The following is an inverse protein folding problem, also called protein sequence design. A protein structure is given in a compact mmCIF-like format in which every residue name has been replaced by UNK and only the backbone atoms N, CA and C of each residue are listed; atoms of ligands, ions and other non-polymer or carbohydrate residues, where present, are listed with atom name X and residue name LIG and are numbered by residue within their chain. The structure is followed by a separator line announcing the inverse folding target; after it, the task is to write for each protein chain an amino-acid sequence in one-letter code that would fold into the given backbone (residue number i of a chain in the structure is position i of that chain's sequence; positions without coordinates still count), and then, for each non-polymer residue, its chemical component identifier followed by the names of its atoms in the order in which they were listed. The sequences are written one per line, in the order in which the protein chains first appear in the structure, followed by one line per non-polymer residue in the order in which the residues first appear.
data_IF_217736049053
#
_entry.id   IF_217736049053
#
_cell.length_a   1.000
_cell.length_b   1.000
_cell.length_c   1.000
_cell.angle_alpha   90.00
_cell.angle_beta   90.00
_cell.angle_gamma   90.00
#
_symmetry.space_group_name_H-M   'P 1'
#
loop_
_entity.id
_entity.type
_entity.pdbx_description
1 polymer ?
#
# COMPACT_ATOMS: atom_id res chain seq x y z
N UNK A 1 15.56 34.14 3.99
CA UNK A 1 14.96 34.28 2.33
C UNK A 1 14.16 34.75 1.66
N UNK A 2 14.31 36.03 0.87
CA UNK A 2 13.12 37.13 -0.11
C UNK A 2 12.58 35.76 -0.89
N UNK A 3 11.03 35.90 -0.97
CA UNK A 3 9.94 34.89 -2.22
C UNK A 3 11.14 35.42 -3.07
N UNK A 4 11.13 33.95 -3.86
CA UNK A 4 11.54 33.91 -5.22
C UNK A 4 10.74 34.66 -6.23
N UNK A 5 11.25 35.04 -7.04
CA UNK A 5 10.47 35.87 -7.90
C UNK A 5 9.46 34.74 -8.56
N UNK A 6 8.01 34.86 -8.34
CA UNK A 6 7.29 33.78 -9.41
C UNK A 6 7.60 33.57 -10.63
N UNK A 7 8.20 32.48 -11.21
CA UNK A 7 8.30 32.12 -12.54
C UNK A 7 7.12 32.12 -13.48
N UNK A 8 7.17 33.10 -14.67
CA UNK A 8 6.09 33.55 -15.46
C UNK A 8 5.11 31.92 -15.86
N UNK A 9 4.02 31.69 -16.09
CA UNK A 9 3.62 30.52 -16.68
C UNK A 9 3.84 30.04 -17.94
N UNK A 10 4.15 31.37 -19.13
CA UNK A 10 4.49 30.55 -20.10
C UNK A 10 5.75 30.18 -19.94
N UNK A 11 6.61 30.90 -19.04
CA UNK A 11 8.45 30.43 -19.53
C UNK A 11 8.50 29.17 -18.59
N UNK A 12 7.30 28.95 -17.42
CA UNK A 12 7.33 27.52 -17.09
C UNK A 12 6.86 26.50 -17.93
N UNK A 13 5.66 27.01 -18.23
CA UNK A 13 5.72 25.79 -19.69
C UNK A 13 6.58 25.78 -20.66
N UNK A 14 7.49 26.89 -21.38
CA UNK A 14 8.03 26.65 -22.31
C UNK A 14 9.32 25.80 -21.87
N UNK A 15 10.02 25.72 -20.30
CA UNK A 15 10.98 25.36 -19.86
C UNK A 15 10.35 23.54 -19.85
N UNK A 16 9.12 22.94 -19.92
CA UNK A 16 8.65 21.75 -19.56
C UNK A 16 8.01 21.30 -20.17
N UNK A 17 8.00 21.80 -21.58
CA UNK A 17 6.34 20.74 -22.32
C UNK A 17 7.28 19.79 -23.11
N UNK A 18 8.78 20.22 -23.10
CA UNK A 18 9.16 18.75 -24.48
C UNK A 18 9.44 17.65 -23.22
N UNK A 19 10.21 18.05 -22.27
CA UNK A 19 10.44 16.91 -21.08
C UNK A 19 9.00 15.78 -21.03
N UNK A 20 7.73 16.69 -20.15
CA UNK A 20 6.48 15.78 -20.42
C UNK A 20 5.57 15.36 -21.69
N UNK A 21 6.05 16.14 -22.70
CA UNK A 21 6.32 15.41 -24.10
C UNK A 21 6.21 14.06 -24.21
N UNK A 22 7.62 13.96 -23.38
CA UNK A 22 8.25 12.83 -23.71
C UNK A 22 7.42 11.27 -23.05
N UNK A 23 7.86 11.98 -21.60
CA UNK A 23 6.72 11.63 -20.68
C UNK A 23 5.61 11.15 -20.75
N UNK A 24 4.74 12.05 -21.82
CA UNK A 24 3.26 11.47 -21.95
C UNK A 24 3.34 10.74 -23.41
N UNK A 25 3.99 10.33 -24.36
CA UNK A 25 3.88 9.36 -25.28
C UNK A 25 4.73 8.52 -24.58
N UNK A 26 5.36 8.26 -24.04
CA UNK A 26 5.75 7.35 -23.46
C UNK A 26 4.71 6.26 -22.73
N UNK A 27 3.96 7.14 -21.95
CA UNK A 27 2.91 6.76 -20.78
C UNK A 27 1.49 6.27 -22.19
N UNK A 28 1.22 6.83 -22.90
CA UNK A 28 0.11 6.72 -23.95
C UNK A 28 0.38 5.58 -24.95
N UNK A 29 1.76 5.48 -25.60
CA UNK A 29 2.18 5.02 -27.11
C UNK A 29 1.37 5.92 -28.48
N UNK A 30 0.44 7.05 -28.09
CA UNK A 30 0.28 7.49 -29.23
C UNK A 30 0.36 9.48 -28.77
N UNK A 31 0.77 9.88 -29.98
CA UNK A 31 1.18 10.86 -29.89
C UNK A 31 0.15 12.30 -30.08
N UNK A 32 -0.87 11.87 -30.44
CA UNK A 32 -2.35 12.70 -30.49
C UNK A 32 -2.62 13.10 -29.21
N UNK A 33 -3.09 11.57 -28.58
CA UNK A 33 -3.63 11.67 -26.84
C UNK A 33 -2.27 12.19 -25.78
N UNK A 34 -0.88 11.88 -26.06
CA UNK A 34 -0.21 12.49 -25.50
C UNK A 34 -0.29 13.96 -25.50
N UNK A 35 -0.35 14.43 -26.09
CA UNK A 35 -0.22 16.30 -26.76
C UNK A 35 -2.08 16.02 -26.09
N UNK A 36 -3.03 15.68 -26.16
CA UNK A 36 -4.39 15.80 -25.89
C UNK A 36 -4.15 15.89 -24.34
N UNK A 37 -3.52 15.08 -23.45
CA UNK A 37 -3.23 14.74 -21.94
C UNK A 37 -2.32 16.06 -21.67
N UNK A 38 -1.01 16.43 -22.55
CA UNK A 38 -0.21 17.57 -21.31
C UNK A 38 -1.11 18.96 -21.57
N UNK A 39 -1.85 19.27 -22.98
CA UNK A 39 -2.77 20.15 -23.01
C UNK A 39 -3.51 20.50 -21.34
N UNK A 40 -4.73 19.33 -21.32
CA UNK A 40 -5.12 19.28 -20.61
C UNK A 40 -4.07 19.57 -18.86
N UNK A 41 -3.25 19.17 -18.69
CA UNK A 41 -2.50 18.93 -17.12
C UNK A 41 -1.94 20.72 -16.75
N UNK A 42 -1.40 21.12 -18.27
CA UNK A 42 -1.11 22.49 -17.95
C UNK A 42 -2.43 23.56 -18.09
N UNK A 43 -3.63 23.54 -18.97
CA UNK A 43 -4.47 24.25 -18.21
C UNK A 43 -5.38 23.81 -16.62
N UNK A 44 -5.10 22.94 -16.11
CA UNK A 44 -5.62 22.45 -15.10
C UNK A 44 -4.54 23.15 -14.15
N UNK A 45 -3.30 23.18 -14.31
CA UNK A 45 -2.13 23.79 -13.40
C UNK A 45 -2.36 25.25 -13.58
N UNK A 46 -2.20 25.77 -14.52
CA UNK A 46 -2.86 27.24 -14.60
C UNK A 46 -4.10 27.74 -13.86
N UNK A 47 -4.98 27.03 -13.45
CA UNK A 47 -6.10 27.47 -12.05
C UNK A 47 -5.33 27.51 -10.83
N UNK A 48 -4.40 26.89 -10.86
CA UNK A 48 -3.38 26.78 -9.23
C UNK A 48 -1.95 27.01 -9.68
N UNK A 49 -1.59 28.24 -10.69
CA UNK A 49 -0.37 28.68 -10.95
C UNK A 49 0.08 29.60 -9.70
N UNK A 50 -0.82 30.58 -9.58
CA UNK A 50 -0.17 31.56 -8.17
C UNK A 50 0.46 31.05 -7.24
N UNK A 51 -0.28 29.64 -6.66
CA UNK A 51 0.63 28.58 -5.47
C UNK A 51 1.45 28.20 -6.09
N UNK A 52 1.35 26.95 -7.02
CA UNK A 52 2.33 26.56 -7.64
C UNK A 52 3.63 26.68 -7.82
N UNK A 53 3.46 28.33 -8.85
CA UNK A 53 5.08 29.28 -8.71
C UNK A 53 5.70 30.04 -7.68
N UNK A 54 4.68 29.26 -6.73
CA UNK A 54 5.66 29.70 -5.24
C UNK A 54 5.92 28.50 -4.58
N UNK A 55 6.22 27.65 -4.77
CA UNK A 55 6.36 25.95 -4.59
C UNK A 55 7.81 25.91 -4.33
N UNK A 56 8.29 25.15 -3.96
CA UNK A 56 10.00 24.23 -3.92
C UNK A 56 10.35 23.75 -4.74
N UNK A 57 8.83 23.17 -5.89
CA UNK A 57 9.36 22.21 -6.82
C UNK A 57 7.76 22.40 -7.71
N UNK A 58 8.10 23.49 -8.67
CA UNK A 58 6.93 23.62 -9.39
C UNK A 58 6.55 22.75 -10.65
N UNK A 59 7.56 21.73 -11.16
CA UNK A 59 7.83 20.30 -11.67
C UNK A 59 7.11 19.28 -11.12
N UNK A 60 7.59 19.18 -10.11
CA UNK A 60 6.31 17.89 -9.75
C UNK A 60 5.16 18.43 -9.09
N UNK A 61 4.82 19.27 -9.10
CA UNK A 61 3.57 19.47 -9.52
C UNK A 61 2.47 19.50 -11.02
N UNK A 62 3.52 19.67 -11.95
CA UNK A 62 3.05 19.96 -13.45
C UNK A 62 3.12 17.67 -13.65
N UNK A 63 4.52 17.66 -13.23
CA UNK A 63 3.85 15.85 -13.30
C UNK A 63 2.82 15.30 -12.76
N UNK A 64 2.69 15.25 -11.69
CA UNK A 64 1.75 15.42 -11.01
C UNK A 64 0.16 15.19 -11.99
N UNK A 65 -0.26 16.78 -12.52
CA UNK A 65 -1.05 16.91 -13.20
C UNK A 65 -1.13 15.86 -14.37
N UNK A 66 0.11 15.87 -15.32
CA UNK A 66 -0.11 15.07 -16.70
C UNK A 66 -0.47 13.40 -16.29
N UNK A 67 0.13 13.24 -14.97
CA UNK A 67 -0.34 11.62 -14.57
C UNK A 67 -1.86 11.56 -14.09
N UNK A 68 -2.09 12.78 -13.44
CA UNK A 68 -3.68 12.78 -13.29
C UNK A 68 -4.67 12.94 -14.79
N UNK A 69 -4.20 13.33 -15.35
CA UNK A 69 -4.97 13.12 -16.88
C UNK A 69 -4.72 12.18 -17.55
N UNK A 70 -3.30 11.46 -17.85
CA UNK A 70 -3.16 10.82 -17.98
C UNK A 70 -5.12 9.51 -17.30
N UNK A 71 -4.48 9.43 -16.04
CA UNK A 71 -5.19 8.53 -15.64
C UNK A 71 -6.91 8.89 -15.58
N UNK A 72 -7.12 9.91 -16.02
CA UNK A 72 -8.72 10.32 -16.53
C UNK A 72 -8.68 10.14 -17.92
N UNK A 73 -7.91 9.92 -18.97
CA UNK A 73 -7.73 9.12 -20.07
C UNK A 73 -8.13 7.70 -20.02
N UNK A 74 -7.37 6.78 -19.38
CA UNK A 74 -7.55 5.42 -19.18
C UNK A 74 -8.89 5.26 -18.67
N UNK A 75 -9.10 6.01 -17.92
CA UNK A 75 -10.75 5.41 -17.18
C UNK A 75 -11.80 5.92 -18.18
N UNK A 76 -11.50 6.91 -19.11
CA UNK A 76 -12.66 7.26 -20.36
C UNK A 76 -12.52 5.85 -21.42
N UNK A 77 -11.32 5.77 -22.00
CA UNK A 77 -10.81 4.44 -22.98
C UNK A 77 -11.75 3.29 -22.57
N UNK A 78 -11.78 3.06 -21.25
CA UNK A 78 -12.17 2.21 -20.23
C UNK A 78 -14.04 2.10 -20.36
N UNK A 79 -14.27 2.97 -19.84
CA UNK A 79 -16.09 3.50 -20.55
C UNK A 79 -15.82 3.19 -21.65
N UNK A 80 -15.96 3.69 -23.09
CA UNK A 80 -15.94 3.56 -24.21
C UNK A 80 -15.67 2.30 -24.86
N UNK A 81 -14.62 1.69 -24.30
CA UNK A 81 -14.81 0.24 -25.07
C UNK A 81 -16.05 -0.98 -24.68
N UNK A 82 -17.36 -0.83 -23.83
CA UNK A 82 -17.78 -1.82 -23.23
C UNK A 82 -17.72 -2.86 -23.05
N UNK A 83 -16.26 -3.39 -22.82
CA UNK A 83 -15.62 -4.43 -21.81
C UNK A 83 -15.39 -3.74 -20.34
N UNK A 84 -15.92 -4.78 -19.64
CA UNK A 84 -16.05 -4.37 -18.03
C UNK A 84 -14.50 -4.31 -17.85
N UNK A 85 -13.26 -4.32 -18.61
CA UNK A 85 -11.88 -4.59 -18.39
C UNK A 85 -11.10 -3.24 -17.84
N UNK A 86 -12.05 -1.98 -17.97
CA UNK A 86 -10.81 -0.88 -16.85
C UNK A 86 -11.15 -0.51 -16.10
N UNK A 87 -12.14 -0.80 -14.98
CA UNK A 87 -12.65 -0.38 -13.95
C UNK A 87 -11.83 -1.70 -12.81
N UNK A 88 -11.68 -2.47 -13.46
CA UNK A 88 -10.63 -3.77 -13.11
C UNK A 88 -9.42 -4.11 -13.17
N UNK A 89 -8.88 -3.64 -14.33
CA UNK A 89 -7.13 -3.63 -14.99
C UNK A 89 -6.68 -2.98 -13.97
N UNK A 90 -6.35 -2.12 -13.12
CA UNK A 90 -5.80 -1.36 -12.11
C UNK A 90 -5.71 -2.07 -10.78
N UNK A 91 -6.74 -3.01 -10.68
CA UNK A 91 -6.62 -4.09 -9.10
C UNK A 91 -6.78 -5.31 -9.73
N UNK A 92 -5.55 -5.94 -10.15
CA UNK A 92 -5.39 -7.62 -10.20
C UNK A 92 -5.31 -8.46 -11.42
N UNK A 93 -4.21 -8.36 -11.83
CA UNK A 93 -3.69 -10.09 -12.39
C UNK A 93 -4.28 -9.75 -13.95
N UNK A 94 -4.48 -9.37 -14.70
CA UNK A 94 -4.37 -9.85 -16.13
C UNK A 94 -3.08 -10.71 -16.35
N UNK A 95 -3.34 -12.13 -16.41
CA UNK A 95 -2.28 -13.24 -16.89
C UNK A 95 -2.58 -12.97 -18.87
N UNK A 96 -1.68 -12.44 -19.55
CA UNK A 96 -1.66 -12.78 -20.58
C UNK A 96 -1.55 -14.64 -21.25
N UNK A 97 -1.83 -14.73 -22.28
CA UNK A 97 -2.20 -16.54 -22.82
C UNK A 97 -0.54 -16.74 -22.91
N UNK A 98 -0.33 -17.81 -23.97
CA UNK A 98 1.09 -18.85 -24.48
C UNK A 98 1.44 -17.84 -24.59
N UNK A 99 3.23 -17.61 -24.86
CA UNK A 99 4.29 -16.44 -25.30
C UNK A 99 4.10 -16.64 -26.75
N UNK A 100 3.83 -15.29 -27.20
CA UNK A 100 4.12 -15.05 -28.22
C UNK A 100 5.13 -14.10 -28.37
N UNK A 101 6.45 -14.29 -28.59
CA UNK A 101 7.84 -13.25 -28.76
C UNK A 101 6.88 -11.95 -29.39
N UNK A 102 6.60 -10.72 -28.68
CA UNK A 102 6.05 -9.32 -29.00
C UNK A 102 7.35 -8.79 -28.87
N UNK A 103 7.64 -7.97 -29.15
CA UNK A 103 8.55 -6.87 -29.14
C UNK A 103 8.01 -5.92 -27.80
N UNK A 104 9.61 -5.83 -26.85
CA UNK A 104 9.67 -4.75 -25.79
C UNK A 104 8.83 -3.89 -25.65
N UNK A 105 8.10 -3.06 -26.56
CA UNK A 105 7.93 -1.45 -26.74
C UNK A 105 5.85 -1.92 -26.41
N UNK A 106 5.78 -3.06 -27.06
CA UNK A 106 4.23 -3.50 -27.45
C UNK A 106 3.91 -3.56 -25.96
N UNK A 107 4.94 -4.88 -25.51
CA UNK A 107 5.00 -5.60 -24.04
C UNK A 107 4.44 -4.43 -23.08
N UNK A 108 5.47 -2.91 -23.32
CA UNK A 108 5.15 -2.45 -22.53
C UNK A 108 3.88 -1.38 -22.23
N UNK A 109 3.74 -0.84 -23.99
CA UNK A 109 1.77 -0.64 -23.84
C UNK A 109 0.88 -0.98 -23.70
N UNK A 110 1.20 -2.70 -23.46
CA UNK A 110 0.21 -3.89 -22.84
C UNK A 110 -0.23 -3.56 -21.55
N UNK A 111 1.45 -3.04 -20.77
CA UNK A 111 0.77 -2.87 -19.56
C UNK A 111 -0.37 -2.18 -18.99
N UNK A 112 -0.72 -2.68 -17.49
CA UNK A 112 -1.99 -1.32 -17.02
C UNK A 112 -1.08 -0.16 -16.51
N UNK A 113 -2.13 0.75 -17.01
CA UNK A 113 -1.93 2.19 -16.89
C UNK A 113 -1.09 2.57 -15.73
N UNK A 114 -1.48 2.34 -14.29
CA UNK A 114 -0.36 2.52 -13.22
C UNK A 114 1.09 1.66 -13.44
N UNK A 115 1.05 0.56 -14.03
CA UNK A 115 2.24 -0.21 -13.93
C UNK A 115 3.10 0.56 -14.64
N UNK A 116 2.73 0.84 -16.07
CA UNK A 116 3.22 1.79 -17.38
C UNK A 116 3.96 2.93 -16.59
N UNK A 117 3.19 3.77 -16.10
CA UNK A 117 3.12 4.84 -15.09
C UNK A 117 4.74 4.87 -14.00
N UNK A 118 4.42 4.02 -13.26
CA UNK A 118 5.63 3.28 -12.42
C UNK A 118 6.82 2.96 -12.96
N UNK A 119 7.06 2.21 -14.25
CA UNK A 119 8.03 1.90 -14.95
C UNK A 119 8.28 3.43 -15.53
N UNK A 120 7.66 4.36 -16.13
CA UNK A 120 8.21 5.71 -17.01
C UNK A 120 8.89 6.33 -15.94
N UNK A 121 8.02 7.02 -14.96
CA UNK A 121 9.13 7.30 -13.70
C UNK A 121 9.93 7.06 -13.44
N UNK A 122 10.12 5.65 -12.49
CA UNK A 122 11.12 5.43 -12.47
C UNK A 122 12.83 4.87 -13.26
N UNK A 123 12.12 4.57 -14.96
CA UNK A 123 13.42 3.81 -15.62
C UNK A 123 14.18 5.29 -16.35
N UNK A 124 12.82 5.92 -16.94
CA UNK A 124 12.92 6.95 -17.41
C UNK A 124 13.22 8.19 -16.84
N UNK A 125 12.03 8.62 -16.29
CA UNK A 125 12.23 9.85 -15.06
C UNK A 125 13.59 9.72 -14.02
N UNK A 126 13.98 8.54 -13.70
CA UNK A 126 15.17 8.20 -12.74
C UNK A 126 14.39 8.61 -11.17
N UNK A 127 13.15 8.31 -11.08
CA UNK A 127 12.72 9.18 -9.79
C UNK A 127 12.85 8.29 -8.97
N UNK A 128 13.34 8.40 -7.73
CA UNK A 128 12.69 7.02 -6.08
C UNK A 128 11.85 6.97 -6.13
N UNK A 129 11.35 5.70 -5.43
CA UNK A 129 9.93 5.02 -5.75
C UNK A 129 8.96 5.89 -4.51
N UNK A 130 9.85 6.71 -3.23
CA UNK A 130 9.41 7.45 -2.59
C UNK A 130 8.44 8.71 -2.85
N UNK A 131 9.18 8.93 -4.15
CA UNK A 131 8.83 10.38 -5.13
C UNK A 131 7.50 10.00 -5.76
N UNK A 132 7.52 8.86 -6.33
CA UNK A 132 6.97 8.13 -7.40
C UNK A 132 5.17 7.91 -6.66
N UNK A 133 5.31 7.44 -5.59
CA UNK A 133 4.56 7.39 -4.53
C UNK A 133 3.51 8.55 -4.10
N UNK A 134 4.38 9.61 -3.76
CA UNK A 134 3.58 10.82 -3.78
C UNK A 134 2.84 11.54 -4.84
N UNK A 135 3.65 11.54 -6.18
CA UNK A 135 2.70 11.43 -7.24
C UNK A 135 1.31 10.94 -8.08
N UNK A 136 1.99 9.54 -7.62
CA UNK A 136 0.80 8.51 -7.99
C UNK A 136 -0.31 8.38 -6.34
N UNK A 137 -0.26 9.05 -5.38
CA UNK A 137 -0.94 8.60 -4.12
C UNK A 137 -1.35 7.85 -4.12
N UNK A 138 0.12 6.61 -3.98
CA UNK A 138 0.04 5.40 -3.32
C UNK A 138 1.10 4.93 -2.56
N UNK A 139 1.03 4.01 -1.52
CA UNK A 139 2.02 3.61 -0.57
C UNK A 139 3.23 3.82 -0.82
N UNK A 140 4.43 3.83 -0.76
CA UNK A 140 5.53 3.58 -1.28
C UNK A 140 6.65 1.98 -1.77
N UNK A 141 5.68 1.15 -0.69
CA UNK A 141 5.52 -0.21 -0.99
C UNK A 141 5.23 -0.94 -2.08
N UNK A 142 4.08 -0.08 -2.43
CA UNK A 142 3.31 -0.38 -3.85
C UNK A 142 3.59 -0.06 -5.07
N UNK A 143 4.82 0.99 -4.71
CA UNK A 143 5.53 1.67 -6.30
C UNK A 143 6.45 0.08 -6.56
N UNK A 144 7.13 0.10 -5.59
CA UNK A 144 8.60 -1.35 -5.66
C UNK A 144 7.43 -2.50 -5.80
N UNK A 145 6.21 -3.19 -5.53
CA UNK A 145 5.27 -3.74 -6.16
C UNK A 145 5.08 -3.65 -7.55
N UNK A 146 4.76 -2.29 -7.55
CA UNK A 146 4.00 -2.57 -9.53
C UNK A 146 5.13 -2.53 -10.32
N UNK A 147 6.18 -1.80 -9.96
CA UNK A 147 7.59 -2.02 -10.68
C UNK A 147 7.80 -3.22 -10.78
N UNK A 148 8.23 -4.37 -9.97
CA UNK A 148 8.35 -5.43 -10.01
C UNK A 148 7.36 -6.82 -10.86
N UNK A 149 5.95 -6.53 -10.96
CA UNK A 149 4.55 -7.00 -11.48
C UNK A 149 5.00 -6.77 -12.74
N UNK A 150 5.37 -5.20 -13.07
CA UNK A 150 5.12 -4.95 -14.79
C UNK A 150 6.63 -5.42 -15.61
N UNK A 151 8.22 -5.66 -14.80
CA UNK A 151 9.05 -6.00 -15.09
C UNK A 151 8.92 -7.47 -15.56
N UNK A 152 8.36 -8.45 -14.45
CA UNK A 152 7.79 -9.68 -14.32
C UNK A 152 6.69 -10.15 -15.95
N UNK A 153 5.81 -8.68 -16.14
CA UNK A 153 4.72 -9.12 -17.09
C UNK A 153 5.89 -9.01 -18.31
N UNK A 154 6.86 -7.87 -18.60
CA UNK A 154 7.37 -7.49 -19.79
C UNK A 154 8.44 -9.04 -20.21
N UNK A 155 9.29 -9.64 -19.36
CA UNK A 155 10.13 -9.92 -18.78
C UNK A 155 9.27 -11.86 -20.13
N UNK A 156 8.44 -12.28 -19.41
CA UNK A 156 7.78 -12.98 -19.79
C UNK A 156 7.20 -13.15 -20.93
N UNK A 157 6.66 -11.96 -21.65
CA UNK A 157 5.60 -11.57 -22.78
C UNK A 157 6.73 -11.85 -24.14
N UNK A 158 7.65 -10.69 -23.71
CA UNK A 158 8.83 -10.67 -24.67
C UNK A 158 9.94 -11.54 -24.38
N UNK A 159 9.90 -12.80 -23.99
CA UNK A 159 11.05 -13.36 -24.08
C UNK A 159 12.29 -13.12 -23.44
N UNK A 160 12.63 -12.08 -22.33
CA UNK A 160 13.99 -11.93 -21.93
C UNK A 160 14.64 -12.56 -21.21
N UNK A 161 16.14 -12.15 -21.22
CA UNK A 161 16.67 -13.52 -20.62
C UNK A 161 16.61 -12.95 -19.07
N UNK A 162 16.54 -14.39 -18.47
CA UNK A 162 15.94 -14.26 -16.95
C UNK A 162 15.04 -14.08 -16.64
N UNK A 163 13.92 -14.58 -17.23
CA UNK A 163 11.91 -14.60 -17.17
C UNK A 163 11.88 -15.62 -16.15
N UNK A 164 12.63 -16.91 -16.32
CA UNK A 164 12.02 -18.14 -15.41
C UNK A 164 12.85 -17.50 -14.17
N UNK A 165 13.88 -17.43 -13.93
CA UNK A 165 14.61 -16.39 -12.23
C UNK A 165 13.28 -15.52 -12.08
N UNK A 166 13.26 -14.77 -12.77
CA UNK A 166 12.05 -13.60 -11.90
C UNK A 166 10.69 -14.59 -11.63
N UNK A 167 10.16 -15.19 -12.44
CA UNK A 167 9.04 -15.75 -12.14
C UNK A 167 9.16 -16.81 -11.22
N UNK A 168 10.26 -17.42 -11.21
CA UNK A 168 10.23 -18.37 -10.01
C UNK A 168 10.58 -17.73 -8.47
N UNK A 169 11.80 -17.66 -8.08
CA UNK A 169 12.43 -16.62 -7.04
C UNK A 169 13.31 -15.87 -7.45
N UNK A 170 12.76 -14.87 -7.45
CA UNK A 170 13.56 -13.73 -8.52
C UNK A 170 14.95 -13.13 -7.61
N UNK A 171 15.81 -13.42 -8.18
CA UNK A 171 17.15 -12.20 -7.87
C UNK A 171 16.93 -10.99 -8.58
N UNK A 172 17.56 -10.50 -7.32
CA UNK A 172 18.11 -8.27 -7.99
C UNK A 172 18.42 -8.69 -9.54
N UNK A 173 19.58 -9.62 -9.53
CA UNK A 173 20.43 -9.17 -10.90
C UNK A 173 19.67 -9.76 -11.82
N UNK A 174 18.41 -10.64 -12.74
CA UNK A 174 17.44 -10.61 -13.27
C UNK A 174 17.14 -9.57 -13.06
N UNK A 175 16.69 -9.13 -12.31
CA UNK A 175 15.07 -7.60 -12.29
C UNK A 175 16.19 -6.86 -12.82
N UNK A 176 17.25 -6.47 -12.10
CA UNK A 176 18.22 -5.59 -12.74
C UNK A 176 18.11 -5.99 -14.33
N UNK A 177 18.92 -6.61 -14.98
CA UNK A 177 18.79 -6.84 -16.33
C UNK A 177 17.54 -6.59 -16.92
N UNK A 178 16.65 -6.79 -16.70
CA UNK A 178 14.90 -6.59 -17.39
C UNK A 178 14.94 -5.25 -17.55
N UNK A 179 15.42 -4.81 -16.27
CA UNK A 179 14.90 -3.15 -16.12
C UNK A 179 15.90 -2.41 -16.76
N UNK A 180 16.92 -2.69 -17.45
CA UNK A 180 17.85 -2.46 -18.24
C UNK A 180 17.72 -1.91 -19.80
N UNK A 181 17.08 -3.50 -19.74
CA UNK A 181 16.18 -3.75 -21.18
C UNK A 181 15.20 -2.65 -21.53
N UNK A 182 14.49 -3.22 -20.82
CA UNK A 182 13.11 -2.39 -20.80
C UNK A 182 13.32 -0.72 -20.46
N UNK A 183 14.70 0.02 -19.96
CA UNK A 183 15.08 1.21 -19.68
C UNK A 183 15.65 2.02 -20.86
N UNK A 184 16.37 1.11 -21.97
CA UNK A 184 16.97 1.09 -23.14
C UNK A 184 16.02 1.33 -24.30
N UNK A 185 14.56 0.27 -24.20
CA UNK A 185 13.59 0.72 -24.84
C UNK A 185 12.69 1.90 -24.51
N UNK A 186 12.99 2.21 -23.42
CA UNK A 186 11.72 3.63 -23.36
C UNK A 186 12.59 5.09 -23.46
N UNK A 187 14.05 4.67 -23.45
CA UNK A 187 15.33 5.53 -24.37
C UNK A 187 14.89 5.87 -25.71
N UNK A 188 14.43 4.15 -26.25
CA UNK A 188 14.36 4.57 -28.17
C UNK A 188 12.87 5.17 -28.65
N UNK A 189 12.10 4.40 -27.49
CA UNK A 189 10.89 5.10 -27.73
C UNK A 189 10.37 6.63 -27.56
N UNK A 190 10.59 7.44 -27.05
CA UNK A 190 10.28 8.75 -26.89
C UNK A 190 10.72 9.66 -27.83
N UNK A 191 9.26 10.31 -27.65
CA UNK A 191 9.64 11.44 -29.07
C UNK A 191 10.44 12.26 -28.80
N UNK A 192 11.46 12.57 -29.71
CA UNK A 192 13.03 13.13 -30.05
C UNK A 192 12.80 15.11 -29.77
N UNK A 193 13.32 15.31 -29.94
CA UNK A 193 13.57 16.51 -29.76
C UNK A 193 12.87 17.48 -30.95
N UNK A 194 11.58 17.18 -30.94
CA UNK A 194 10.20 18.14 -31.49
C UNK A 194 9.99 19.58 -31.46
N UNK A 195 9.72 20.46 -32.42
CA UNK A 195 9.52 21.55 -32.01
C UNK A 195 8.17 21.32 -31.86
N UNK A 196 8.35 21.91 -30.45
CA UNK A 196 7.19 21.97 -29.25
C UNK A 196 6.74 23.63 -29.78
N UNK A 197 7.09 23.74 -30.24
CA UNK A 197 6.10 25.77 -30.29
C UNK A 197 4.80 25.24 -30.59
N UNK A 198 4.22 24.14 -31.46
CA UNK A 198 2.64 24.12 -31.81
C UNK A 198 2.07 23.67 -30.15
N UNK A 199 2.83 23.14 -29.73
CA UNK A 199 2.36 22.51 -28.38
C UNK A 199 1.94 23.35 -27.25
N UNK A 200 3.14 24.55 -27.38
CA UNK A 200 3.16 25.77 -26.01
C UNK A 200 2.16 26.60 -26.69
N UNK A 201 1.65 26.86 -27.89
CA UNK A 201 0.36 27.95 -28.28
C UNK A 201 -0.80 27.27 -28.28
N UNK A 202 -0.94 25.77 -28.01
CA UNK A 202 -2.47 25.04 -27.55
C UNK A 202 -2.24 25.25 -26.06
N UNK A 203 -1.73 25.28 -25.40
CA UNK A 203 -1.48 25.28 -23.83
C UNK A 203 -1.82 26.44 -23.96
N UNK A 204 -1.22 27.27 -24.47
CA UNK A 204 -1.49 29.07 -24.25
C UNK A 204 -3.31 29.33 -24.47
N UNK A 205 -3.20 28.53 -25.75
CA UNK A 205 -5.22 29.17 -26.08
C UNK A 205 -5.85 28.32 -24.79
N UNK A 206 -5.40 27.42 -25.19
CA UNK A 206 -5.77 26.70 -23.39
C UNK A 206 -6.31 26.92 -22.34
N UNK A 207 -5.12 27.89 -21.62
CA UNK A 207 -5.16 28.98 -20.76
C UNK A 207 -6.05 29.93 -20.34
N UNK A 208 -6.25 30.50 -21.51
CA UNK A 208 -7.00 32.08 -22.35
C UNK A 208 -8.62 31.65 -21.98
N UNK A 209 -8.76 30.43 -22.00
CA UNK A 209 -10.21 30.65 -21.37
C UNK A 209 -10.54 30.02 -20.31
N UNK A 210 -9.42 29.68 -19.24
CA UNK A 210 -9.78 29.34 -18.38
C UNK A 210 -9.38 30.87 -17.11
N UNK A 211 -10.50 30.95 -16.25
CA UNK A 211 -10.46 32.28 -15.37
C UNK A 211 -9.40 31.84 -13.97
N UNK A 212 -7.95 32.13 -14.06
CA UNK A 212 -7.55 31.50 -13.09
C UNK A 212 -8.26 31.63 -11.70
N UNK A 213 -9.12 33.13 -11.30
CA UNK A 213 -10.25 32.86 -10.21
C UNK A 213 -11.26 32.01 -10.39
N UNK A 214 -11.11 31.03 -9.36
CA UNK A 214 -12.54 30.02 -9.27
C UNK A 214 -13.31 31.05 -8.52
N UNK A 215 -13.89 31.44 -8.74
CA UNK A 215 -15.35 32.03 -7.96
C UNK A 215 -15.46 30.88 -6.42
N UNK A 216 -15.11 31.49 -5.02
CA UNK A 216 -15.39 30.95 -3.91
C UNK A 216 -16.65 29.99 -4.02
N UNK A 217 -16.77 28.48 -4.22
CA UNK A 217 -18.21 28.21 -3.93
C UNK A 217 -18.64 28.42 -2.28
N UNK A 218 -19.34 28.64 -2.35
CA UNK A 218 -20.51 29.08 -1.22
C UNK A 218 -20.76 27.51 -0.31
N UNK A 219 -20.36 27.77 0.64
CA UNK A 219 -20.47 26.80 1.33
C UNK A 219 -22.22 26.56 1.37
N UNK A 220 -22.82 25.26 1.70
CA UNK A 220 -23.81 24.58 1.30
C UNK A 220 -23.91 24.82 2.92
N UNK A 221 -25.08 25.39 3.60
CA UNK A 221 -25.62 25.23 4.91
C UNK A 221 -26.39 23.83 4.63
N UNK A 222 -25.84 22.56 5.60
CA UNK A 222 -26.86 21.66 5.88
C UNK A 222 -27.42 22.40 7.49
N UNK A 223 -28.93 22.88 7.13
CA UNK A 223 -29.34 23.22 7.95
C UNK A 223 -30.14 21.93 8.86
N UNK A 224 -30.23 21.75 10.24
CA UNK A 224 -30.72 20.97 11.01
C UNK A 224 -30.76 19.83 11.56
N UNK A 225 -30.51 19.93 13.09
CA UNK A 225 -30.88 20.86 14.04
C UNK A 225 -30.14 20.12 15.52
N UNK A 226 -30.03 21.11 15.90
CA UNK A 226 -29.32 21.37 17.31
C UNK A 226 -30.09 21.24 18.97
N UNK A 227 -30.51 20.04 18.89
CA UNK A 227 -31.29 20.11 20.68
C UNK A 227 -30.16 21.21 21.57
N UNK A 228 -30.88 22.04 21.71
CA UNK A 228 -29.93 22.60 23.14
C UNK A 228 -30.55 22.42 24.14
N UNK A 229 -29.27 22.13 25.12
CA UNK A 229 -29.37 22.18 26.77
C UNK A 229 -28.48 22.87 27.41
N UNK A 230 -29.04 23.87 27.88
CA UNK A 230 -28.25 25.27 28.85
C UNK A 230 -27.81 24.57 29.72
N UNK A 231 -27.04 25.01 30.25
CA UNK A 231 -26.05 25.10 31.54
C UNK A 231 -25.16 26.16 31.80
N UNK A 232 -25.39 26.77 32.83
CA UNK A 232 -24.77 28.32 33.11
C UNK A 232 -23.47 28.48 33.16
N UNK A 233 -23.05 29.78 33.21
CA UNK A 233 -21.81 30.15 33.45
C UNK A 233 -21.06 30.11 34.48
N UNK A 234 -19.65 29.93 35.18
CA UNK A 234 -19.21 30.95 35.70
C UNK A 234 -17.88 31.20 35.67
N UNK A 235 -17.05 32.49 35.26
CA UNK A 235 -16.38 33.24 35.67
C UNK A 235 -15.24 33.17 36.30
N UNK A 236 -14.07 33.22 35.06
CA UNK A 236 -12.67 33.71 35.24
C UNK A 236 -11.97 33.23 36.09
N UNK A 237 -10.37 33.34 36.29
CA UNK A 237 -9.58 33.75 35.14
C UNK A 237 -8.03 32.77 35.19
N UNK A 238 -7.11 32.84 34.23
CA UNK A 238 -5.63 33.11 34.00
C UNK A 238 -5.18 32.55 35.18
N UNK A 239 -3.91 31.27 34.88
CA UNK A 239 -2.57 31.65 35.25
C UNK A 239 -2.17 29.90 35.63
N UNK A 240 -0.71 29.98 34.94
CA UNK A 240 0.10 29.28 35.21
C UNK A 240 0.34 27.29 35.43
N UNK A 241 1.57 26.84 34.70
CA UNK A 241 1.54 25.64 34.52
C UNK A 241 1.67 24.84 35.89
N UNK A 242 1.42 23.67 35.95
CA UNK A 242 1.35 22.68 37.30
C UNK A 242 2.73 22.09 37.17
N UNK A 243 3.53 21.56 37.82
CA UNK A 243 4.70 20.57 38.26
C UNK A 243 4.28 19.73 38.00
N UNK A 244 5.40 18.25 37.86
CA UNK A 244 5.16 17.28 37.31
C UNK A 244 4.89 16.30 38.73
N UNK A 245 3.47 15.74 38.42
CA UNK A 245 3.23 15.04 39.55
C UNK A 245 3.98 13.36 39.87
N UNK A 246 3.70 13.15 41.35
CA UNK A 246 4.52 12.73 42.27
C UNK A 246 4.37 10.25 41.39
N UNK A 247 4.98 9.67 42.08
CA UNK A 247 4.92 8.71 41.56
C UNK A 247 3.35 7.71 41.43
N UNK A 248 3.60 7.02 40.24
CA UNK A 248 2.26 6.15 39.91
C UNK A 248 2.35 5.00 40.95
N UNK A 249 0.81 4.86 42.05
CA UNK A 249 0.76 3.70 43.02
C UNK A 249 0.77 2.58 41.98
N UNK A 250 1.36 1.46 42.66
CA UNK A 250 1.32 0.04 41.89
C UNK A 250 0.05 -0.49 41.53
N UNK A 251 -0.22 -0.28 40.74
CA UNK A 251 -0.79 -0.78 39.64
C UNK A 251 -1.21 -2.30 39.48
N UNK A 252 -2.31 -2.58 40.23
CA UNK A 252 -2.82 -4.34 39.93
C UNK A 252 -1.99 -4.91 38.80
N UNK A 253 -1.08 -5.76 38.99
CA UNK A 253 -0.73 -6.75 37.56
C UNK A 253 -1.87 -7.00 36.83
N UNK A 254 -2.03 -6.35 35.12
CA UNK A 254 -3.20 -6.62 34.46
C UNK A 254 -3.24 -8.07 34.49
N UNK A 255 -4.55 -8.94 34.55
CA UNK A 255 -4.75 -10.66 34.21
C UNK A 255 -5.07 -10.57 33.05
N UNK A 256 -4.31 -11.25 32.45
CA UNK A 256 -4.64 -11.88 31.01
C UNK A 256 -6.10 -12.76 31.13
N UNK A 257 -7.03 -12.70 29.80
CA UNK A 257 -7.99 -13.09 30.12
C UNK A 257 -7.85 -14.64 29.79
N UNK A 258 -8.51 -15.39 30.49
CA UNK A 258 -8.95 -16.72 30.25
C UNK A 258 -8.91 -17.01 29.20
N UNK A 259 -8.32 -18.01 28.35
CA UNK A 259 -8.67 -18.40 27.07
C UNK A 259 -10.34 -19.69 27.15
N UNK A 260 -11.06 -19.27 26.53
CA UNK A 260 -12.50 -20.80 26.70
C UNK A 260 -11.40 -21.88 26.60
N UNK A 261 -12.60 -22.85 27.20
CA UNK A 261 -11.95 -24.41 27.18
C UNK A 261 -11.22 -24.86 25.92
N UNK A 262 -10.41 -25.46 25.78
CA UNK A 262 -10.14 -26.27 24.34
C UNK A 262 -9.53 -25.28 23.05
N UNK A 263 -9.17 -23.96 23.64
CA UNK A 263 -9.05 -22.70 23.19
C UNK A 263 -7.56 -22.20 23.76
N UNK A 264 -7.00 -21.34 22.54
CA UNK A 264 -5.94 -20.61 23.06
C UNK A 264 -5.90 -19.25 22.02
N UNK A 265 -5.54 -18.02 22.74
CA UNK A 265 -5.60 -16.71 22.59
C UNK A 265 -4.50 -16.56 21.59
N UNK A 266 -5.06 -16.05 20.52
CA UNK A 266 -3.68 -15.41 19.00
C UNK A 266 -4.39 -13.96 18.76
N UNK A 267 -2.74 -13.03 18.61
CA UNK A 267 -3.65 -11.76 18.62
C UNK A 267 -2.73 -11.20 17.27
N UNK A 268 -3.29 -10.35 16.72
CA UNK A 268 -2.86 -9.63 15.35
C UNK A 268 -3.08 -7.94 16.12
N UNK A 269 -2.11 -6.69 15.55
CA UNK A 269 -2.19 -5.51 15.92
C UNK A 269 -2.73 -4.89 17.62
N UNK A 270 -3.48 -5.25 18.15
CA UNK A 270 -4.44 -5.35 18.78
C UNK A 270 -5.49 -5.98 19.46
N UNK A 271 -6.05 -6.45 18.47
CA UNK A 271 -6.94 -7.81 18.66
C UNK A 271 -6.47 -8.83 18.73
N UNK A 272 -7.07 -9.77 19.91
CA UNK A 272 -7.27 -11.42 20.07
C UNK A 272 -8.37 -12.26 19.59
N UNK A 273 -7.99 -13.35 18.89
CA UNK A 273 -9.08 -14.26 18.39
C UNK A 273 -8.73 -15.84 19.26
N UNK A 274 -10.01 -16.38 20.01
CA UNK A 274 -9.52 -17.88 20.39
C UNK A 274 -9.79 -18.36 18.87
N UNK A 275 -8.53 -19.54 19.07
CA UNK A 275 -8.81 -20.55 17.98
C UNK A 275 -8.38 -21.49 18.74
N UNK A 276 -8.91 -22.70 18.04
CA UNK A 276 -8.73 -24.15 19.24
C UNK A 276 -7.11 -24.34 19.33
N UNK A 277 -7.59 -25.11 20.92
CA UNK A 277 -5.34 -25.71 20.92
C UNK A 277 -4.68 -25.83 19.83
N UNK A 278 -5.46 -26.97 19.23
CA UNK A 278 -4.38 -27.81 18.55
C UNK A 278 -4.30 -27.04 17.47
N UNK A 279 -4.58 -26.27 16.75
CA UNK A 279 -4.23 -25.23 15.27
C UNK A 279 -2.72 -24.92 15.44
N UNK A 280 -2.13 -25.44 14.79
CA UNK A 280 -0.45 -24.68 13.92
C UNK A 280 -0.33 -23.26 13.85
N UNK A 281 0.84 -22.98 13.58
CA UNK A 281 1.20 -21.93 13.50
C UNK A 281 2.10 -21.78 12.52
N UNK A 282 1.23 -21.07 11.40
CA UNK A 282 2.25 -21.13 9.76
C UNK A 282 2.59 -22.39 9.14
N UNK A 283 1.58 -23.37 9.48
CA UNK A 283 2.25 -25.20 8.90
C UNK A 283 1.45 -24.76 7.45
N UNK A 284 1.86 -24.33 6.70
CA UNK A 284 1.69 -23.68 5.09
C UNK A 284 2.74 -24.49 4.30
N UNK A 285 2.76 -25.38 3.96
CA UNK A 285 3.74 -26.34 3.01
C UNK A 285 2.96 -26.44 1.58
N UNK A 286 3.87 -25.70 0.70
CA UNK A 286 3.46 -25.55 -0.53
C UNK A 286 3.18 -27.16 -0.89
N UNK A 287 3.97 -27.87 -0.45
CA UNK A 287 3.58 -29.75 -0.78
C UNK A 287 3.24 -30.30 0.40
N UNK A 288 2.18 -30.58 0.50
CA UNK A 288 1.13 -31.24 1.72
C UNK A 288 -0.33 -31.48 2.45
N UNK A 289 -0.39 -32.00 3.20
CA UNK A 289 -1.69 -32.03 3.75
C UNK A 289 -1.23 -30.47 4.68
N UNK A 290 -2.40 -29.52 4.49
CA UNK A 290 -2.31 -28.28 5.24
C UNK A 290 -3.05 -28.34 6.48
N UNK A 291 -2.90 -28.61 7.76
CA UNK A 291 -3.07 -28.85 8.80
C UNK A 291 -4.29 -27.17 9.51
N UNK A 292 -5.17 -27.39 10.14
CA UNK A 292 -5.54 -26.64 10.03
C UNK A 292 -4.68 -25.14 11.20
N UNK A 293 -4.51 -24.32 10.75
CA UNK A 293 -3.38 -23.37 11.24
C UNK A 293 -3.83 -21.72 11.49
N UNK A 294 -3.51 -21.44 12.13
CA UNK A 294 -3.12 -19.67 12.48
C UNK A 294 -1.91 -19.27 11.69
N UNK A 295 -1.95 -18.05 10.52
CA UNK A 295 -0.97 -17.47 9.55
C UNK A 295 -1.05 -16.38 9.61
N UNK A 296 0.15 -16.14 10.08
CA UNK A 296 1.05 -14.51 9.74
C UNK A 296 1.59 -13.82 9.14
N UNK A 297 1.94 -12.64 8.36
CA UNK A 297 2.03 -12.50 7.51
C UNK A 297 4.11 -12.64 7.23
N UNK A 298 4.30 -13.09 8.01
CA UNK A 298 5.81 -13.75 8.35
C UNK A 298 5.73 -15.30 8.06
N UNK A 299 4.90 -16.07 7.64
CA UNK A 299 4.94 -17.47 7.06
C UNK A 299 5.81 -17.08 5.67
N UNK A 300 6.92 -17.72 5.43
CA UNK A 300 7.44 -18.15 4.51
C UNK A 300 6.84 -18.95 3.54
N UNK A 301 6.84 -18.72 2.28
CA UNK A 301 6.39 -19.06 1.35
C UNK A 301 4.54 -19.48 1.24
N UNK A 302 4.16 -18.54 1.84
CA UNK A 302 2.54 -18.59 1.64
C UNK A 302 1.89 -18.00 0.27
N UNK A 303 3.52 -17.17 -0.40
CA UNK A 303 2.76 -16.72 -1.75
C UNK A 303 2.25 -17.57 -3.05
N UNK A 304 1.00 -18.04 -3.07
CA UNK A 304 0.12 -18.35 -3.91
C UNK A 304 -0.54 -19.86 -3.60
N UNK A 305 0.26 -20.52 -2.01
CA UNK A 305 -0.11 -22.01 -2.10
C UNK A 305 -1.63 -22.10 -2.01
N UNK A 306 -2.56 -22.28 -2.86
CA UNK A 306 -3.70 -23.00 -2.58
C UNK A 306 -4.48 -23.12 -1.74
N UNK A 307 -4.88 -22.30 -0.66
CA UNK A 307 -5.94 -23.27 0.77
C UNK A 307 -6.52 -24.68 0.56
N UNK A 308 -6.10 -25.52 0.43
CA UNK A 308 -6.89 -26.61 0.65
C UNK A 308 -8.27 -26.39 1.44
N UNK A 309 -9.67 -26.39 0.27
CA UNK A 309 -10.79 -26.44 0.94
C UNK A 309 -11.06 -27.70 1.99
N UNK A 310 -10.44 -28.61 2.47
CA UNK A 310 -10.98 -29.41 3.43
C UNK A 310 -10.06 -28.64 4.86
N UNK A 311 -9.25 -28.10 5.40
CA UNK A 311 -8.68 -27.25 6.38
C UNK A 311 -8.89 -25.87 7.04
N UNK A 312 -9.16 -25.89 8.07
CA UNK A 312 -9.78 -24.43 8.58
C UNK A 312 -8.49 -23.28 8.69
N UNK A 313 -8.23 -22.64 8.55
CA UNK A 313 -7.18 -21.45 8.82
C UNK A 313 -8.17 -19.91 9.10
N UNK A 314 -7.41 -19.29 10.04
CA UNK A 314 -6.94 -17.87 10.62
C UNK A 314 -5.87 -17.41 9.97
N UNK A 315 -6.11 -16.09 9.00
CA UNK A 315 -5.43 -15.82 7.90
C UNK A 315 -4.89 -14.20 8.34
N UNK A 316 -3.99 -13.78 9.73
CA UNK A 316 -4.06 -12.33 9.81
C UNK A 316 -3.12 -11.46 8.48
N UNK A 317 -3.13 -10.53 8.26
CA UNK A 317 -2.62 -10.43 7.07
C UNK A 317 -2.87 -8.28 7.24
N UNK A 318 -2.10 -7.88 6.72
CA UNK A 318 -1.55 -6.27 6.30
C UNK A 318 -2.73 -6.16 4.83
N UNK A 319 -3.34 -4.87 5.67
CA UNK A 319 -4.90 -4.58 4.76
C UNK A 319 -4.60 -4.41 3.44
N UNK A 320 -3.30 -4.03 3.21
CA UNK A 320 -2.09 -3.98 1.77
C UNK A 320 -2.30 -5.34 0.93
N UNK A 321 -2.54 -6.78 1.52
CA UNK A 321 -2.23 -8.14 0.93
C UNK A 321 -3.64 -8.51 0.69
N UNK A 322 -4.53 -8.14 1.28
CA UNK A 322 -6.27 -8.61 1.20
C UNK A 322 -7.39 -8.00 0.80
N UNK A 323 -7.16 -6.71 0.73
CA UNK A 323 -7.84 -5.77 -0.17
C UNK A 323 -7.87 -6.29 -1.45
N UNK A 324 -6.36 -7.04 -1.97
CA UNK A 324 -6.29 -7.51 -3.17
C UNK A 324 -7.12 -8.40 -3.78
N UNK A 325 -7.47 -8.97 -2.74
CA UNK A 325 -8.47 -10.83 -3.17
C UNK A 325 -10.50 -10.41 -2.66
N UNK A 326 -10.61 -9.85 -2.19
CA UNK A 326 -11.99 -9.00 -1.62
C UNK A 326 -12.71 -7.59 -2.90
N UNK A 327 -12.01 -6.86 -3.35
CA UNK A 327 -12.40 -6.20 -3.97
C UNK A 327 -13.69 -5.29 -4.35
N UNK A 328 -14.58 -6.27 -4.58
CA UNK A 328 -15.29 -6.49 -4.63
C UNK A 328 -16.66 -6.42 -3.56
N UNK A 329 -16.31 -6.87 -2.56
CA UNK A 329 -16.91 -6.72 -1.44
C UNK A 329 -16.81 -5.77 -0.55
N UNK A 330 -17.96 -4.66 -0.32
CA UNK A 330 -18.39 -3.56 -0.11
C UNK A 330 -18.64 -4.28 1.99
N UNK A 331 -17.60 -4.12 2.61
CA UNK A 331 -17.55 -4.67 3.95
C UNK A 331 -18.51 -3.79 5.11
N UNK A 332 -19.55 -4.41 5.61
CA UNK A 332 -20.56 -3.84 6.38
C UNK A 332 -19.99 -3.87 7.46
N UNK A 333 -20.46 -2.78 8.20
CA UNK A 333 -20.12 -2.85 9.87
C UNK A 333 -20.89 -4.08 10.19
N UNK A 334 -20.29 -4.87 11.12
CA UNK A 334 -21.03 -6.17 11.49
C UNK A 334 -20.91 -6.09 12.78
N UNK A 335 -19.94 -5.35 13.82
CA UNK A 335 -20.36 -5.51 15.21
C UNK A 335 -19.40 -3.86 15.50
N UNK A 336 -19.16 -3.70 17.01
CA UNK A 336 -18.26 -2.63 17.63
C UNK A 336 -17.24 -3.72 18.82
N UNK A 337 -16.10 -3.64 18.54
CA UNK A 337 -15.20 -4.04 19.62
C UNK A 337 -14.17 -2.85 20.21
N UNK A 338 -14.71 -2.73 21.79
CA UNK A 338 -13.96 -2.06 22.38
C UNK A 338 -13.86 -0.46 21.88
N UNK A 339 -15.27 -0.28 21.55
CA UNK A 339 -15.89 1.44 20.53
C UNK A 339 -15.39 1.37 19.23
N UNK A 340 -14.35 0.33 18.56
CA UNK A 340 -13.91 0.62 17.45
C UNK A 340 -14.99 -0.87 16.52
N UNK A 341 -15.12 0.24 15.00
CA UNK A 341 -16.18 -0.66 14.53
C UNK A 341 -15.54 -1.57 13.67
N UNK A 342 -15.77 -2.98 13.89
CA UNK A 342 -15.84 -3.92 13.13
C UNK A 342 -16.49 -4.08 11.87
N UNK A 343 -15.61 -4.46 10.59
CA UNK A 343 -16.28 -4.58 9.41
C UNK A 343 -16.21 -5.84 9.05
N UNK A 344 -17.23 -6.56 8.38
CA UNK A 344 -16.68 -7.97 8.22
C UNK A 344 -17.82 -8.02 6.69
N UNK A 345 -17.35 -9.04 5.19
CA UNK A 345 -17.58 -9.21 4.54
C UNK A 345 -18.89 -10.26 4.72
N UNK A 346 -20.12 -10.36 4.10
CA UNK A 346 -20.29 -11.89 3.71
C UNK A 346 -20.14 -12.82 4.44
N UNK A 347 -20.25 -14.01 4.46
CA UNK A 347 -20.26 -15.49 4.84
C UNK A 347 -20.33 -15.77 3.74
N UNK A 348 -19.39 -15.87 2.03
CA UNK A 348 -19.12 -16.61 1.08
C UNK A 348 -18.63 -18.12 1.38
N UNK A 349 -18.83 -18.64 0.06
CA UNK A 349 -18.50 -20.24 0.30
C UNK A 349 -17.51 -20.21 -1.08
N UNK A 350 -16.58 -19.44 -1.67
CA UNK A 350 -15.65 -19.83 -2.30
C UNK A 350 -15.22 -21.26 -2.07
N UNK A 351 -15.12 -22.01 -3.50
CA UNK A 351 -14.11 -23.36 -3.92
C UNK A 351 -14.53 -24.76 -2.83
N UNK A 352 -15.71 -24.31 -2.04
CA UNK A 352 -16.06 -25.22 -1.27
C UNK A 352 -16.15 -25.15 0.51
N UNK A 353 -15.21 -24.07 0.92
CA UNK A 353 -15.27 -23.86 1.71
C UNK A 353 -15.44 -22.23 2.42
N UNK A 354 -16.68 -22.53 3.53
CA UNK A 354 -16.83 -20.87 4.10
C UNK A 354 -16.37 -19.73 4.39
N UNK A 355 -15.95 -18.69 4.14
CA UNK A 355 -15.16 -17.64 4.36
C UNK A 355 -15.80 -16.64 4.58
N UNK A 356 -14.86 -16.20 5.68
CA UNK A 356 -15.47 -14.46 6.07
C UNK A 356 -14.01 -13.83 6.32
N UNK A 357 -13.91 -12.40 5.97
CA UNK A 357 -13.20 -11.64 6.56
C UNK A 357 -13.82 -10.43 6.80
N UNK A 358 -12.58 -10.04 8.37
CA UNK A 358 -13.18 -9.59 9.65
C UNK A 358 -11.62 -8.53 9.62
N UNK A 359 -12.21 -7.29 9.49
CA UNK A 359 -11.57 -5.49 9.32
C UNK A 359 -11.77 -4.65 10.74
N UNK A 360 -10.87 -4.11 11.37
CA UNK A 360 -10.87 -3.26 12.55
C UNK A 360 -9.68 -2.25 11.60
N UNK A 361 -10.69 -1.30 11.44
CA UNK A 361 -9.96 -0.22 10.51
C UNK A 361 -8.81 0.97 11.12
N UNK A 362 -9.35 1.29 12.64
CA UNK A 362 -8.37 1.85 13.26
C UNK A 362 -7.14 1.25 14.03
N UNK A 363 -7.45 0.36 14.23
CA UNK A 363 -6.12 -0.76 14.31
C UNK A 363 -5.17 -1.26 13.24
N UNK A 364 -5.44 -1.59 12.03
CA UNK A 364 -4.46 -1.99 10.95
C UNK A 364 -5.24 -3.92 11.11
N UNK A 365 -6.19 -4.00 11.85
CA UNK A 365 -6.20 -5.60 11.99
C UNK A 365 -7.04 -6.09 10.46
N UNK A 366 -6.40 -7.63 10.21
CA UNK A 366 -7.27 -7.47 9.20
C UNK A 366 -7.21 -9.14 9.45
N UNK A 367 -8.33 -9.68 8.97
CA UNK A 367 -8.35 -11.33 9.24
C UNK A 367 -9.22 -11.53 7.78
N UNK A 368 -8.89 -13.18 7.73
CA UNK A 368 -9.50 -13.99 6.84
C UNK A 368 -9.45 -15.17 7.71
N UNK A 369 -11.11 -15.70 7.50
CA UNK A 369 -11.25 -17.01 8.27
C UNK A 369 -11.75 -17.95 7.44
N UNK A 370 -11.57 -19.00 7.14
CA UNK A 370 -11.62 -19.88 6.63
C UNK A 370 -12.06 -21.37 6.72
N UNK A 371 -13.07 -21.87 6.48
CA UNK A 371 -13.23 -22.90 7.23
C UNK A 371 -14.14 -24.52 6.19
N UNK A 372 -14.43 -25.67 6.42
CA UNK A 372 -15.38 -26.55 5.88
C UNK A 372 -16.88 -26.30 6.29
N UNK A 373 -16.28 -25.72 7.69
CA UNK A 373 -17.70 -26.04 8.73
C UNK A 373 -17.97 -24.01 8.63
N UNK A 374 -19.47 -23.62 8.55
CA UNK A 374 -19.94 -22.59 8.84
C UNK A 374 -19.77 -22.34 10.49
N UNK A 375 -20.00 -23.56 11.15
CA UNK A 375 -20.05 -23.20 12.50
C UNK A 375 -18.80 -22.10 13.18
N UNK A 376 -17.23 -23.05 12.49
CA UNK A 376 -16.07 -22.91 13.18
C UNK A 376 -16.07 -21.32 12.87
N UNK A 377 -16.29 -20.89 11.37
CA UNK A 377 -16.65 -19.55 11.34
C UNK A 377 -17.22 -18.46 11.86
N UNK A 378 -18.18 -18.50 11.86
CA UNK A 378 -18.87 -18.09 13.18
C UNK A 378 -18.57 -17.86 14.29
N UNK A 379 -18.06 -18.74 14.99
CA UNK A 379 -17.29 -19.12 16.43
C UNK A 379 -16.37 -18.49 16.22
N UNK A 380 -15.12 -18.31 15.71
CA UNK A 380 -14.04 -17.17 15.67
C UNK A 380 -14.35 -15.87 15.58
N UNK A 381 -14.82 -15.94 14.55
CA UNK A 381 -15.67 -14.38 14.36
C UNK A 381 -16.14 -13.79 15.34
N UNK A 382 -16.96 -14.24 16.24
CA UNK A 382 -17.22 -14.31 17.68
C UNK A 382 -16.50 -13.92 18.67
N UNK A 383 -15.31 -14.57 18.56
CA UNK A 383 -13.98 -14.61 19.69
C UNK A 383 -13.59 -13.66 19.34
N UNK A 384 -13.62 -12.36 18.94
CA UNK A 384 -12.81 -11.39 18.89
C UNK A 384 -13.02 -10.31 20.02
N UNK A 385 -12.06 -10.26 20.41
CA UNK A 385 -11.77 -8.76 21.71
C UNK A 385 -10.61 -8.37 21.34
N UNK A 386 -10.63 -6.77 22.26
CA UNK A 386 -9.73 -6.56 22.33
C UNK A 386 -8.93 -6.39 23.14
N UNK A 387 -6.88 -6.31 22.86
CA UNK A 387 -6.22 -6.71 23.97
C UNK A 387 -6.71 -5.57 24.94
N UNK A 388 -6.41 -6.06 26.69
CA UNK A 388 -6.71 -5.53 27.55
C UNK A 388 -5.82 -4.46 27.59
N UNK A 389 -5.52 -3.94 28.61
CA UNK A 389 -4.64 -2.76 29.06
C UNK A 389 -3.52 -3.25 30.12
N UNK A 390 -2.60 -2.58 29.59
CA UNK A 390 -1.15 -3.45 30.53
C UNK A 390 -0.67 -4.80 29.21
N UNK A 391 -1.62 -4.86 28.07
CA UNK A 391 -0.66 -6.02 27.30
C UNK A 391 -0.50 -5.32 25.73
N UNK A 392 0.22 -6.30 25.18
CA UNK A 392 0.27 -5.81 24.17
C UNK A 392 0.86 -7.32 23.23
N UNK A 393 1.00 -7.16 21.90
CA UNK A 393 1.07 -8.01 20.78
C UNK A 393 2.38 -8.01 20.18
N UNK A 394 3.36 -9.65 20.34
CA UNK A 394 4.37 -9.67 19.84
C UNK A 394 4.19 -9.78 18.10
N UNK A 395 4.20 -8.47 17.88
CA UNK A 395 4.40 -8.33 16.41
C UNK A 395 5.29 -9.36 15.68
N UNK A 396 5.14 -10.04 14.25
CA UNK A 396 6.67 -10.69 13.58
C UNK A 396 8.09 -9.86 12.99
N UNK A 397 8.76 -10.28 13.29
CA UNK A 397 9.97 -9.70 13.03
C UNK A 397 10.93 -10.34 11.92
N UNK A 398 10.31 -12.01 11.41
CA UNK A 398 10.81 -12.27 10.97
C UNK A 398 11.31 -12.02 9.44
N UNK A 399 12.56 -12.27 8.98
CA UNK A 399 13.06 -11.78 7.61
C UNK A 399 12.59 -9.97 7.76
N UNK A 400 12.63 -9.14 8.74
CA UNK A 400 12.71 -8.07 8.80
C UNK A 400 14.67 -7.30 8.93
N UNK A 401 14.80 -6.60 8.55
CA UNK A 401 16.38 -5.70 8.82
C UNK A 401 16.01 -5.31 10.74
N UNK A 402 17.17 -6.06 10.85
CA UNK A 402 17.51 -5.86 12.28
C UNK A 402 17.12 -4.19 13.20
N UNK A 403 17.32 -3.20 12.62
CA UNK A 403 16.65 -2.14 12.87
C UNK A 403 15.32 -1.80 12.52
N UNK A 404 14.36 -2.21 11.44
CA UNK A 404 13.30 -2.14 11.46
C UNK A 404 12.47 -3.18 12.74
N UNK A 405 13.28 -4.18 12.89
CA UNK A 405 12.39 -5.26 13.60
C UNK A 405 12.26 -4.85 15.21
N UNK A 406 13.36 -3.67 15.43
CA UNK A 406 13.19 -3.45 16.84
C UNK A 406 12.78 -2.10 17.11
N UNK A 407 12.34 -0.98 16.14
CA UNK A 407 11.13 -0.22 15.84
C UNK A 407 10.28 -0.81 16.02
N UNK A 408 9.68 -1.94 15.59
CA UNK A 408 8.29 -2.44 15.28
C UNK A 408 8.19 -3.25 16.97
N UNK A 409 9.24 -3.47 17.26
CA UNK A 409 8.78 -4.09 18.77
C UNK A 409 8.87 -3.12 19.97
N UNK A 410 9.41 -1.95 19.92
CA UNK A 410 9.46 -0.76 20.09
C UNK A 410 7.88 0.17 20.33
N UNK A 411 7.81 0.02 18.87
CA UNK A 411 6.29 0.78 18.38
C UNK A 411 5.06 -0.05 19.55
N UNK A 412 5.35 -1.59 19.38
CA UNK A 412 4.17 -2.43 20.18
C UNK A 412 4.49 -2.30 21.15
N UNK A 413 5.40 -1.35 22.37
CA UNK A 413 5.84 -1.40 23.51
C UNK A 413 6.73 -2.39 24.20
N UNK A 414 7.10 -3.48 23.50
CA UNK A 414 8.42 -3.79 23.55
C UNK A 414 10.00 -3.70 23.82
N UNK A 415 10.59 -4.20 24.68
CA UNK A 415 12.21 -4.03 24.71
C UNK A 415 12.88 -5.07 24.25
N UNK A 416 13.50 -4.88 22.42
CA UNK A 416 13.95 -5.64 21.84
C UNK A 416 15.29 -5.90 22.57
N UNK A 417 15.77 -7.25 22.70
CA UNK A 417 17.34 -7.38 22.99
C UNK A 417 17.87 -8.60 22.04
N UNK A 418 19.08 -8.31 21.91
CA UNK A 418 19.48 -9.23 20.58
C UNK A 418 20.31 -9.93 21.50
N UNK A 419 19.97 -11.03 21.37
CA UNK A 419 20.14 -12.51 21.79
C UNK A 419 21.44 -13.34 21.41
N UNK A 420 21.83 -13.12 19.69
CA UNK A 420 22.90 -13.27 19.38
C UNK A 420 23.33 -12.69 17.53
N UNK A 421 24.38 -11.45 18.26
CA UNK A 421 25.17 -10.90 16.70
C UNK A 421 26.55 -11.45 16.62
N UNK A 422 26.61 -12.09 15.44
CA UNK A 422 27.66 -12.44 14.98
C UNK A 422 28.18 -10.82 14.62
N UNK A 423 29.65 -10.91 15.34
CA UNK A 423 30.12 -9.38 15.56
C UNK A 423 30.05 -8.22 14.42
N UNK A 424 29.07 -7.17 14.82
CA UNK A 424 28.68 -5.93 13.85
C UNK A 424 29.96 -4.99 13.44
N UNK A 425 30.79 -5.48 12.48
CA UNK A 425 31.21 -4.65 11.75
C UNK A 425 30.29 -3.38 11.24
N UNK A 426 29.91 -2.29 11.19
CA UNK A 426 29.30 -1.80 10.68
C UNK A 426 29.52 -1.59 8.83
N UNK A 427 28.46 -2.80 8.39
CA UNK A 427 28.54 -2.70 6.87
C UNK A 427 27.10 -2.12 6.30
N UNK A 428 27.58 -1.56 5.74
CA UNK A 428 25.64 -1.29 4.78
C UNK A 428 24.70 -2.76 4.35
N UNK A 429 23.93 -2.70 4.91
CA UNK A 429 22.72 -3.97 4.67
C UNK A 429 22.70 -4.99 6.06
N UNK A 430 22.29 -4.86 7.15
CA UNK A 430 22.48 -5.35 8.14
C UNK A 430 21.51 -7.27 7.65
N UNK A 431 21.74 -8.14 8.16
CA UNK A 431 21.21 -9.02 7.76
C UNK A 431 19.63 -8.88 8.59
N UNK A 432 19.30 -9.84 7.64
CA UNK A 432 17.37 -9.87 8.15
C UNK A 432 17.20 -10.62 9.81
N UNK A 433 16.48 -10.95 10.22
CA UNK A 433 15.98 -11.39 11.41
C UNK A 433 15.79 -12.81 11.12
N UNK A 434 16.31 -13.69 11.58
CA UNK A 434 15.73 -15.59 11.29
C UNK A 434 15.41 -15.66 12.56
N UNK A 435 15.08 -15.68 13.73
CA UNK A 435 14.20 -15.68 14.72
C UNK A 435 14.10 -14.82 15.78
N UNK A 436 12.97 -14.95 16.48
CA UNK A 436 12.60 -14.16 17.64
C UNK A 436 12.00 -15.16 18.88
N UNK A 437 12.70 -14.82 20.14
CA UNK A 437 12.39 -15.87 21.15
C UNK A 437 11.02 -15.97 21.47
N UNK A 438 10.18 -15.11 21.23
CA UNK A 438 8.60 -15.34 21.44
C UNK A 438 7.52 -15.39 19.82
N UNK A 439 7.21 -16.35 19.94
CA UNK A 439 6.29 -16.56 18.38
C UNK A 439 5.37 -15.08 18.45
N UNK A 440 5.35 -14.69 17.40
CA UNK A 440 4.55 -13.58 16.83
C UNK A 440 3.12 -13.72 17.07
N UNK A 441 1.93 -13.02 17.57
CA UNK A 441 0.67 -13.30 18.40
C UNK A 441 0.52 -13.82 19.30
N UNK A 442 2.07 -13.95 19.96
CA UNK A 442 1.07 -13.86 22.03
C UNK A 442 1.28 -12.61 22.58
N UNK A 443 0.58 -12.93 23.35
CA UNK A 443 -0.16 -11.34 24.25
C UNK A 443 1.05 -11.43 25.37
N UNK A 444 1.78 -10.34 25.35
CA UNK A 444 2.68 -10.12 26.90
C UNK A 444 1.98 -9.23 27.25
N UNK A 445 2.61 -8.75 28.38
CA UNK A 445 2.65 -7.42 29.42
C UNK A 445 3.70 -6.72 28.42
N UNK A 446 3.06 -5.01 28.56
CA UNK A 446 4.10 -4.36 28.07
C UNK A 446 5.13 -4.06 28.90
N UNK A 447 6.03 -4.07 27.92
CA UNK A 447 7.90 -3.96 28.13
C UNK A 447 8.40 -5.19 28.43
N UNK A 448 7.55 -6.24 28.12
CA UNK A 448 8.05 -7.50 28.03
C UNK A 448 9.95 -7.00 27.01
N UNK A 449 10.58 -8.34 26.97
CA UNK A 449 12.03 -8.26 27.13
C UNK A 449 11.61 -9.33 25.68
N UNK A 450 11.54 -8.98 24.05
CA UNK A 450 11.60 -9.97 22.77
C UNK A 450 12.97 -10.18 22.60
N UNK A 451 13.65 -11.52 22.38
CA UNK A 451 15.14 -11.50 22.15
C UNK A 451 15.08 -11.72 20.32
N UNK A 452 16.04 -11.40 19.63
CA UNK A 452 16.17 -11.26 18.35
C UNK A 452 17.73 -11.60 18.01
N UNK A 453 17.45 -12.95 16.75
CA UNK A 453 18.77 -13.49 16.51
C UNK A 453 18.79 -13.61 15.26
N UNK A 454 20.23 -13.12 14.80
CA UNK A 454 20.52 -12.88 13.26
C UNK A 454 21.30 -13.97 12.97
N UNK A 455 21.35 -14.39 11.65
CA UNK A 455 22.46 -15.64 11.64
C UNK A 455 23.82 -15.02 11.52
N UNK A 456 24.95 -15.88 12.03
CA UNK A 456 26.32 -15.79 11.77
C UNK A 456 26.80 -16.15 10.35
N UNK A 457 27.27 -15.26 9.35
CA UNK A 457 27.45 -15.66 8.00
C UNK A 457 29.41 -15.32 8.65
#
# INVERSE_FOLDING_TARGET
MPPHPAIDFEAFVASQVQRLAQVADLLTGDRGEADQIIVDAFARLYRVWPTVARSRDPSAAARQRLLSAYGRTARRRARSQQEPALRLADEFGATAGPPRVIDVWETVLDLPPRQRAVLVLRLFEGLHDRVIARMLKTPAPLVGHHARRALEQVALTAGLTGADQISGQPDAEACDRVAEEVAACLHEHHRGDDDVEPLVARVRDAARDIDPHPSRRKPILVTGAVAVLVFASFVTPRWWPQQPGAPATLESVPVLPAAPAGTRLVGYANVVVAVPSDWEHNAVPCAGAIADSVIYPDAVDSGGCVLNPRSSTVTFTNPTSTAMYYSSIQPQQIDQIGGRRVLGTGLTRPNAAYEQTVIVPSSGFWMVVRSPQKSVVRKLVASIQVVPQGFTIVPSCRGQRLGDASADLVAAGLKPVITQASTLSERRGQPPVTYQNIDAGKIVPVGSSVGLSVPSF
#
